data_IF_626852351584
#
_entry.id   IF_626852351584
#
_cell.length_a   1.000
_cell.length_b   1.000
_cell.length_c   1.000
_cell.angle_alpha   90.00
_cell.angle_beta   90.00
_cell.angle_gamma   90.00
#
_symmetry.space_group_name_H-M   'P 1'
#
loop_
_entity.id
_entity.type
_entity.pdbx_description
1 polymer ?
#
# COMPACT_ATOMS: atom_id res chain seq x y z
N UNK A 1 28.04 37.68 5.51
CA UNK A 1 28.08 36.65 6.97
C UNK A 1 27.31 35.37 6.96
N UNK A 2 26.21 35.75 7.86
CA UNK A 2 25.27 34.53 8.38
C UNK A 2 24.86 33.83 7.22
N UNK A 3 24.64 35.06 6.19
CA UNK A 3 23.38 34.27 4.92
C UNK A 3 24.09 33.84 3.97
N UNK A 4 25.78 34.10 3.94
CA UNK A 4 26.53 33.01 2.71
C UNK A 4 27.06 32.17 3.62
N UNK A 5 27.30 31.49 4.68
CA UNK A 5 27.29 30.66 5.71
C UNK A 5 26.11 29.82 5.41
N UNK A 6 25.00 30.09 5.66
CA UNK A 6 24.04 29.65 5.59
C UNK A 6 23.51 28.97 4.00
N UNK A 7 23.98 29.71 3.11
CA UNK A 7 23.58 29.18 1.49
C UNK A 7 24.75 27.69 1.86
N UNK A 8 26.27 28.19 2.02
CA UNK A 8 27.07 27.13 1.86
C UNK A 8 26.70 26.16 2.72
N UNK A 9 26.37 26.38 3.66
CA UNK A 9 25.99 24.98 4.53
C UNK A 9 24.65 24.36 3.73
N UNK A 10 23.56 24.89 3.33
CA UNK A 10 22.65 24.34 2.37
C UNK A 10 23.02 24.00 1.21
N UNK A 11 24.12 24.25 0.68
CA UNK A 11 24.18 23.84 -1.02
C UNK A 11 25.48 22.93 -0.76
N UNK A 12 26.32 22.72 0.12
CA UNK A 12 27.71 21.82 0.22
C UNK A 12 26.95 20.50 0.21
N UNK A 13 27.54 19.52 -0.57
CA UNK A 13 27.20 18.12 -1.26
C UNK A 13 27.35 16.88 -0.27
N UNK A 14 28.35 17.60 0.38
CA UNK A 14 29.12 16.54 1.91
C UNK A 14 27.56 16.62 2.90
N UNK A 15 27.49 17.66 3.05
CA UNK A 15 26.35 17.76 4.13
C UNK A 15 24.94 18.08 3.78
N UNK A 16 24.75 17.94 2.63
CA UNK A 16 23.73 17.37 2.08
C UNK A 16 23.61 15.66 2.27
N UNK A 17 24.67 15.53 1.78
CA UNK A 17 24.63 13.51 1.75
C UNK A 17 24.46 12.38 2.86
N UNK A 18 25.14 13.23 4.20
CA UNK A 18 25.19 12.35 5.21
C UNK A 18 24.01 13.25 6.07
N UNK A 19 24.30 14.43 6.46
CA UNK A 19 23.01 14.69 7.38
C UNK A 19 21.56 14.46 7.20
N UNK A 20 21.11 13.25 8.56
CA UNK A 20 19.85 12.59 8.42
C UNK A 20 18.71 13.89 8.17
N UNK A 21 17.63 13.94 7.91
CA UNK A 21 16.57 14.48 7.90
C UNK A 21 15.55 14.41 9.33
N UNK A 22 15.30 15.37 9.86
CA UNK A 22 14.70 15.75 11.47
C UNK A 22 13.38 15.77 10.58
N UNK A 23 13.14 16.11 9.82
CA UNK A 23 11.62 16.15 9.25
C UNK A 23 10.36 15.07 9.22
N UNK A 24 9.45 15.74 9.54
CA UNK A 24 7.79 14.47 9.05
C UNK A 24 8.61 13.79 7.67
N UNK A 25 8.07 12.47 7.65
CA UNK A 25 8.31 11.81 6.27
C UNK A 25 7.40 12.60 5.40
N UNK A 26 7.72 12.63 4.08
CA UNK A 26 7.38 13.28 3.26
C UNK A 26 6.22 11.95 2.46
N UNK A 27 5.33 12.83 1.51
CA UNK A 27 3.96 11.86 0.56
C UNK A 27 2.83 11.53 1.68
N UNK A 28 1.70 12.14 1.36
CA UNK A 28 0.36 11.93 1.81
C UNK A 28 0.33 10.69 1.53
N UNK A 29 -1.15 10.14 2.20
CA UNK A 29 -1.34 8.95 1.62
C UNK A 29 -2.65 9.41 -0.24
N UNK A 30 -2.15 7.62 -0.49
CA UNK A 30 -2.69 8.37 -1.90
C UNK A 30 -3.84 6.72 -2.14
N UNK A 31 -5.32 6.73 -1.46
CA UNK A 31 -5.76 5.59 -1.41
C UNK A 31 -6.07 4.82 -3.01
N UNK A 32 -5.97 3.93 -2.91
CA UNK A 32 -6.31 3.08 -3.68
C UNK A 32 -8.07 3.03 -4.31
N UNK A 33 -8.82 3.51 -5.02
CA UNK A 33 -10.20 3.08 -5.01
C UNK A 33 -10.54 1.66 -5.85
N UNK A 34 -11.67 1.13 -5.55
CA UNK A 34 -12.43 0.31 -6.23
C UNK A 34 -13.29 0.34 -6.13
N UNK A 35 -14.68 0.10 -7.41
CA UNK A 35 -15.93 0.74 -7.50
C UNK A 35 -16.70 -0.51 -7.77
N UNK A 36 -15.99 -1.65 -8.78
CA UNK A 36 -16.59 -2.75 -8.86
C UNK A 36 -15.81 -4.25 -8.71
N UNK A 37 -16.37 -5.53 -8.21
CA UNK A 37 -15.59 -6.85 -7.48
C UNK A 37 -14.80 -6.90 -8.99
N UNK A 38 -13.41 -7.43 -8.07
CA UNK A 38 -12.41 -7.32 -9.13
C UNK A 38 -11.98 -6.42 -10.13
N UNK A 39 -12.54 -5.03 -9.99
CA UNK A 39 -11.86 -3.77 -10.41
C UNK A 39 -10.11 -3.68 -10.40
N UNK A 40 -9.94 -3.99 -8.82
CA UNK A 40 -8.64 -3.49 -8.46
C UNK A 40 -8.48 -5.05 -7.68
N UNK A 41 -7.42 -6.01 -8.18
CA UNK A 41 -6.69 -6.62 -7.64
C UNK A 41 -5.27 -6.98 -7.06
N UNK A 42 -4.76 -7.43 -5.65
CA UNK A 42 -3.96 -7.09 -5.22
C UNK A 42 -3.11 -8.67 -5.06
N UNK A 43 -1.87 -9.00 -5.65
CA UNK A 43 -1.54 -10.16 -5.25
C UNK A 43 -0.01 -10.44 -4.74
N UNK A 44 0.23 -11.45 -3.48
CA UNK A 44 1.51 -11.23 -2.87
C UNK A 44 1.70 -13.01 -2.45
N UNK A 45 2.88 -13.27 -2.22
CA UNK A 45 3.10 -14.62 -1.88
C UNK A 45 4.07 -14.44 -0.44
N UNK A 46 3.17 -15.31 0.13
CA UNK A 46 3.69 -15.53 1.75
C UNK A 46 4.96 -16.63 1.72
N UNK A 47 5.94 -16.54 2.57
CA UNK A 47 6.14 -17.54 3.01
C UNK A 47 8.22 -17.66 2.51
N UNK A 48 9.08 -18.48 2.86
CA UNK A 48 8.99 -19.31 2.67
C UNK A 48 8.25 -20.15 4.59
N UNK A 49 7.43 -21.27 4.14
CA UNK A 49 6.77 -21.96 5.41
C UNK A 49 7.15 -22.98 5.50
N UNK A 50 7.23 -23.62 6.60
CA UNK A 50 7.46 -25.08 6.85
C UNK A 50 6.70 -26.41 5.61
N UNK A 51 7.97 -26.69 4.84
CA UNK A 51 7.18 -27.62 3.66
C UNK A 51 6.34 -28.82 4.34
N UNK A 52 5.19 -29.40 3.57
CA UNK A 52 3.80 -29.59 3.71
C UNK A 52 4.20 -30.70 3.43
N UNK A 53 3.28 -32.18 3.86
CA UNK A 53 3.35 -33.48 3.43
C UNK A 53 3.02 -33.42 1.58
N UNK A 54 2.25 -32.84 1.31
CA UNK A 54 1.85 -32.21 -0.21
C UNK A 54 3.10 -31.73 -1.32
N UNK A 55 4.38 -31.53 -0.17
CA UNK A 55 5.46 -30.15 -1.02
C UNK A 55 5.54 -28.80 -0.64
N UNK A 56 4.06 -28.26 -0.25
CA UNK A 56 3.49 -26.85 -0.11
C UNK A 56 4.70 -25.99 0.53
N UNK A 57 5.20 -25.10 0.35
CA UNK A 57 6.53 -24.27 0.71
C UNK A 57 6.03 -22.55 0.77
N UNK A 58 4.73 -22.20 0.12
CA UNK A 58 4.72 -20.88 -0.16
C UNK A 58 3.13 -20.85 -0.28
N UNK A 59 2.26 -19.63 -0.23
CA UNK A 59 1.37 -19.24 -0.42
C UNK A 59 1.28 -18.25 -1.06
N UNK A 60 0.23 -18.37 -2.47
CA UNK A 60 0.10 -17.18 -3.41
C UNK A 60 -1.35 -16.63 -3.08
N UNK A 61 -1.25 -15.36 -2.52
CA UNK A 61 -2.57 -14.74 -2.31
C UNK A 61 -2.89 -13.82 -3.39
N UNK A 62 -4.11 -13.83 -3.72
CA UNK A 62 -5.05 -12.48 -4.65
C UNK A 62 -6.22 -11.93 -3.72
N UNK A 63 -6.47 -10.86 -3.56
CA UNK A 63 -7.39 -10.09 -3.07
C UNK A 63 -8.19 -8.96 -3.71
N UNK A 64 -9.53 -9.14 -4.14
CA UNK A 64 -10.27 -8.15 -4.54
C UNK A 64 -10.07 -7.40 -3.76
N UNK A 65 -10.21 -5.87 -4.22
CA UNK A 65 -10.04 -4.13 -3.75
C UNK A 65 -11.43 -4.02 -3.16
N UNK A 66 -12.53 -4.20 -3.74
CA UNK A 66 -13.97 -3.70 -3.64
C UNK A 66 -14.18 -5.29 -2.64
N UNK A 67 -15.05 -6.44 -2.97
CA UNK A 67 -15.97 -7.25 -2.61
C UNK A 67 -14.73 -7.35 -1.45
N UNK A 68 -13.65 -7.58 -1.37
CA UNK A 68 -12.65 -8.15 -0.10
C UNK A 68 -12.66 -9.40 -0.07
N UNK A 69 -12.86 -10.30 -1.73
CA UNK A 69 -12.57 -11.78 -1.51
C UNK A 69 -11.27 -12.21 -1.88
N UNK A 70 -11.15 -13.26 -1.40
CA UNK A 70 -9.65 -13.49 -1.26
C UNK A 70 -9.57 -15.44 -2.53
N UNK A 71 -8.29 -15.53 -2.83
CA UNK A 71 -8.32 -16.35 -3.44
C UNK A 71 -6.62 -16.97 -2.69
N UNK A 72 -6.77 -17.96 -1.93
CA UNK A 72 -5.77 -18.43 -1.38
C UNK A 72 -4.69 -19.59 -2.24
N UNK A 73 -3.86 -19.91 -2.53
CA UNK A 73 -3.23 -20.95 -3.01
C UNK A 73 -1.95 -21.47 -2.20
N UNK A 74 -1.95 -22.81 -2.20
CA UNK A 74 -0.74 -23.26 -1.33
C UNK A 74 -0.20 -23.68 -2.24
N UNK A 75 1.46 -23.11 -2.71
CA UNK A 75 2.05 -23.91 -3.75
C UNK A 75 3.48 -24.00 -3.58
N UNK A 76 4.36 -24.85 -4.04
CA UNK A 76 5.77 -25.69 -3.79
C UNK A 76 6.34 -24.36 -3.97
N UNK A 77 6.46 -23.54 -4.66
CA UNK A 77 7.78 -22.32 -5.25
C UNK A 77 6.84 -21.63 -5.52
N UNK A 78 7.86 -20.55 -5.41
CA UNK A 78 7.33 -18.76 -5.32
C UNK A 78 8.10 -18.26 -6.82
N UNK A 79 7.58 -18.95 -7.81
CA UNK A 79 7.91 -18.73 -9.28
C UNK A 79 7.33 -17.45 -10.37
N UNK A 80 7.26 -17.19 -11.35
CA UNK A 80 6.91 -16.20 -12.37
C UNK A 80 5.24 -17.70 -12.82
N UNK A 81 6.02 -18.77 -13.50
CA UNK A 81 4.75 -19.73 -14.09
C UNK A 81 3.97 -20.20 -12.99
N UNK A 82 4.30 -20.19 -11.61
CA UNK A 82 3.29 -20.79 -10.68
C UNK A 82 2.24 -19.64 -10.40
N UNK A 83 2.79 -17.94 -10.23
CA UNK A 83 1.79 -17.15 -10.30
C UNK A 83 1.04 -16.59 -11.32
N UNK A 84 1.51 -17.37 -12.66
CA UNK A 84 0.89 -16.82 -13.99
C UNK A 84 -0.50 -17.91 -14.11
N UNK A 85 -0.19 -18.93 -14.37
CA UNK A 85 -0.68 -20.27 -13.93
C UNK A 85 -2.02 -20.55 -12.62
N UNK A 86 -1.79 -19.78 -11.54
CA UNK A 86 -3.01 -19.82 -10.54
C UNK A 86 -3.64 -18.56 -10.42
N UNK A 87 -2.90 -17.24 -11.39
CA UNK A 87 -3.66 -16.24 -11.60
C UNK A 87 -4.97 -16.69 -12.77
N UNK A 88 -4.12 -17.19 -14.06
CA UNK A 88 -5.21 -18.22 -15.08
C UNK A 88 -6.37 -18.78 -14.36
N UNK A 89 -5.92 -20.14 -13.40
CA UNK A 89 -6.87 -20.46 -13.07
C UNK A 89 -7.43 -20.40 -12.14
N UNK A 90 -7.64 -19.60 -11.10
CA UNK A 90 -7.92 -19.20 -9.96
C UNK A 90 -9.01 -17.97 -9.74
N UNK A 91 -8.37 -17.01 -10.61
CA UNK A 91 -8.95 -15.62 -10.65
C UNK A 91 -9.57 -15.42 -12.21
N UNK A 92 -8.67 -15.62 -13.29
CA UNK A 92 -9.16 -15.01 -14.82
C UNK A 92 -10.48 -15.91 -15.03
N UNK A 93 -9.99 -17.03 -14.69
CA UNK A 93 -11.46 -18.49 -15.21
C UNK A 93 -12.48 -18.28 -13.98
N UNK A 94 -12.44 -17.52 -12.80
CA UNK A 94 -13.56 -17.71 -12.22
C UNK A 94 -14.55 -16.65 -11.95
N UNK A 95 -13.58 -15.33 -12.24
CA UNK A 95 -14.09 -13.98 -11.61
C UNK A 95 -13.71 -13.27 -13.24
N UNK A 96 -13.02 -13.65 -14.20
CA UNK A 96 -13.02 -12.33 -15.16
C UNK A 96 -11.47 -11.86 -15.26
N UNK A 97 -10.90 -10.96 -15.50
CA UNK A 97 -9.43 -10.25 -16.01
C UNK A 97 -9.95 -8.66 -15.01
N UNK A 98 -9.18 -8.81 -13.87
CA UNK A 98 -9.52 -7.32 -13.48
C UNK A 98 -9.03 -6.60 -14.19
N UNK A 99 -9.06 -4.68 -13.69
CA UNK A 99 -8.67 -4.07 -14.83
C UNK A 99 -7.44 -3.85 -14.69
N UNK A 100 -6.68 -3.74 -13.32
CA UNK A 100 -5.53 -3.77 -12.17
C UNK A 100 -5.23 -4.60 -11.85
N UNK A 101 -4.18 -5.59 -11.38
CA UNK A 101 -3.42 -6.13 -10.98
C UNK A 101 -2.30 -4.96 -10.27
N UNK A 102 -2.23 -5.27 -9.00
CA UNK A 102 -1.31 -4.73 -8.10
C UNK A 102 -0.46 -5.63 -7.08
N UNK A 103 1.06 -5.60 -7.48
CA UNK A 103 1.97 -6.26 -6.94
C UNK A 103 3.12 -5.91 -5.61
N UNK A 104 3.96 -6.60 -5.42
CA UNK A 104 5.39 -6.02 -5.18
C UNK A 104 6.19 -6.20 -6.00
N UNK A 105 7.47 -5.95 -6.05
CA UNK A 105 8.64 -5.78 -6.90
C UNK A 105 9.34 -7.05 -6.46
N UNK A 106 8.70 -8.05 -6.45
CA UNK A 106 9.35 -9.49 -6.30
C UNK A 106 9.59 -10.23 -7.25
N UNK A 107 10.20 -10.68 -7.21
CA UNK A 107 11.30 -11.41 -8.82
C UNK A 107 10.20 -12.37 -9.33
N UNK A 108 8.77 -13.03 -8.79
CA UNK A 108 8.07 -13.63 -9.83
C UNK A 108 7.26 -12.75 -10.53
N UNK A 109 6.93 -11.45 -10.11
CA UNK A 109 6.12 -10.81 -10.56
C UNK A 109 6.51 -9.67 -11.45
N UNK A 110 8.01 -9.79 -11.43
CA UNK A 110 8.92 -8.64 -12.39
C UNK A 110 8.86 -9.08 -13.52
N UNK A 111 8.81 -10.56 -13.05
CA UNK A 111 9.44 -11.33 -14.97
C UNK A 111 8.39 -10.85 -16.07
N UNK A 112 8.66 -10.99 -17.21
CA UNK A 112 8.23 -11.12 -18.38
C UNK A 112 7.04 -11.85 -18.54
N UNK A 113 7.48 -13.37 -18.40
CA UNK A 113 6.60 -14.23 -18.48
C UNK A 113 5.06 -13.60 -17.63
N UNK A 114 5.06 -13.21 -16.77
CA UNK A 114 3.93 -13.00 -15.52
C UNK A 114 3.41 -11.80 -16.21
N UNK A 115 4.21 -10.76 -16.87
CA UNK A 115 3.97 -9.31 -17.42
C UNK A 115 2.64 -9.99 -18.31
N UNK A 116 3.28 -10.92 -19.48
CA UNK A 116 2.97 -11.14 -20.80
C UNK A 116 1.70 -11.71 -20.66
N UNK A 117 1.16 -12.64 -19.73
CA UNK A 117 0.41 -13.23 -19.59
C UNK A 117 -0.73 -12.37 -18.84
N UNK A 118 -0.51 -10.98 -18.00
CA UNK A 118 -1.61 -10.17 -17.67
C UNK A 118 -1.85 -9.41 -18.72
N UNK A 119 -1.09 -9.06 -19.90
CA UNK A 119 -1.39 -8.45 -20.94
C UNK A 119 -2.18 -8.80 -22.11
N UNK A 120 -1.96 -10.47 -21.71
CA UNK A 120 -2.80 -11.07 -22.89
C UNK A 120 -4.56 -11.56 -22.78
N UNK A 121 -4.64 -11.36 -20.62
CA UNK A 121 -6.07 -11.54 -20.56
C UNK A 121 -6.54 -10.38 -20.32
N UNK A 122 -5.89 -8.65 -21.11
CA UNK A 122 -6.20 -7.26 -20.67
C UNK A 122 -6.00 -6.84 -19.23
N UNK A 123 -5.63 -7.39 -18.23
CA UNK A 123 -4.86 -6.39 -16.96
C UNK A 123 -3.70 -5.82 -16.54
N UNK A 124 -3.89 -4.49 -16.37
CA UNK A 124 -2.47 -3.68 -16.54
C UNK A 124 -1.55 -4.12 -14.77
N UNK A 125 -0.75 -4.34 -15.02
CA UNK A 125 0.16 -4.65 -14.33
C UNK A 125 0.70 -3.72 -13.16
N UNK A 126 0.45 -3.32 -12.10
CA UNK A 126 0.85 -2.22 -11.22
C UNK A 126 1.79 -2.58 -10.41
N UNK A 127 3.11 -1.89 -10.42
CA UNK A 127 3.72 -2.50 -9.42
C UNK A 127 4.20 -1.07 -8.17
N UNK A 128 4.07 -1.55 -6.90
CA UNK A 128 4.46 -1.00 -6.09
C UNK A 128 5.82 -0.21 -6.05
N UNK A 129 5.86 0.94 -5.01
CA UNK A 129 7.18 1.09 -4.79
C UNK A 129 8.39 0.88 -4.00
N UNK A 130 9.28 0.00 -4.49
CA UNK A 130 10.21 -0.63 -3.58
C UNK A 130 10.45 0.15 -1.65
N UNK A 131 10.34 -0.56 -1.28
CA UNK A 131 9.97 -0.22 0.75
C UNK A 131 9.12 0.90 0.76
N UNK A 132 8.01 0.59 -0.35
CA UNK A 132 6.51 1.19 0.74
C UNK A 132 5.45 0.43 0.78
N UNK A 133 5.47 -0.81 1.11
CA UNK A 133 4.61 -2.25 1.23
C UNK A 133 3.38 -1.32 2.02
N UNK A 134 3.22 -0.18 2.37
CA UNK A 134 1.79 0.34 3.64
C UNK A 134 0.62 0.70 2.23
N UNK A 135 0.79 0.14 0.74
CA UNK A 135 -0.10 0.49 -0.15
C UNK A 135 -0.98 -0.96 -0.77
N UNK A 136 -0.31 -1.98 0.24
CA UNK A 136 -1.01 -3.39 -0.64
C UNK A 136 -1.99 -3.91 0.11
N UNK A 137 -3.57 -4.26 -0.26
CA UNK A 137 -4.54 -4.72 0.56
C UNK A 137 -4.04 -5.87 1.38
N UNK A 138 -3.23 -6.87 0.19
CA UNK A 138 -2.69 -8.17 0.57
C UNK A 138 -2.09 -8.15 1.94
N UNK A 139 -1.20 -6.99 1.96
CA UNK A 139 -0.56 -7.43 3.47
C UNK A 139 -1.22 -7.51 5.14
N UNK A 140 -2.34 -6.89 4.59
CA UNK A 140 -3.66 -6.84 5.55
C UNK A 140 -4.37 -8.40 5.72
N UNK A 141 -4.54 -8.39 4.59
CA UNK A 141 -5.22 -10.06 4.39
C UNK A 141 -4.11 -10.87 5.09
N UNK A 142 -2.97 -11.13 4.14
CA UNK A 142 -1.56 -11.78 5.10
C UNK A 142 -1.32 -11.74 6.40
N UNK A 143 -1.68 -10.73 7.06
CA UNK A 143 -1.76 -10.68 8.83
C UNK A 143 -2.58 -11.50 9.44
N UNK A 144 -4.15 -11.53 8.83
CA UNK A 144 -5.20 -12.73 9.43
C UNK A 144 -5.55 -13.81 8.76
N UNK A 145 -4.64 -13.92 7.67
CA UNK A 145 -4.46 -15.28 7.06
C UNK A 145 -3.22 -16.10 8.47
N UNK A 146 -2.16 -15.70 8.24
CA UNK A 146 -0.87 -15.90 9.19
C UNK A 146 -1.61 -16.47 10.81
N UNK A 147 -2.35 -15.51 11.09
CA UNK A 147 -3.14 -15.70 12.28
C UNK A 147 -3.82 -16.58 12.58
N UNK A 148 -4.90 -16.84 11.52
CA UNK A 148 -5.38 -18.00 11.26
C UNK A 148 -5.24 -19.70 10.85
N UNK A 149 -4.30 -19.21 10.27
CA UNK A 149 -2.85 -20.72 10.03
C UNK A 149 -2.36 -20.73 11.34
N UNK A 150 -1.88 -19.93 12.15
CA UNK A 150 -1.33 -20.46 12.92
C UNK A 150 -2.47 -20.85 14.41
N UNK A 151 -3.32 -20.47 14.60
CA UNK A 151 -4.21 -20.85 15.60
C UNK A 151 -5.19 -22.67 15.19
N UNK A 152 -4.85 -22.85 13.63
CA UNK A 152 -5.33 -24.01 13.10
C UNK A 152 -4.43 -25.28 13.65
N UNK A 153 -2.76 -24.46 13.19
CA UNK A 153 -2.09 -25.49 13.26
C UNK A 153 -1.33 -26.25 14.47
N UNK A 154 -1.70 -25.19 15.38
CA UNK A 154 -0.63 -25.73 16.69
C UNK A 154 0.38 -25.75 16.29
N UNK A 155 1.30 -27.10 17.30
CA UNK A 155 2.46 -27.58 17.01
C UNK A 155 2.86 -28.16 15.59
N UNK A 156 1.59 -28.14 14.70
CA UNK A 156 2.11 -29.44 13.55
C UNK A 156 2.43 -28.46 12.56
N UNK A 157 3.39 -27.48 12.36
CA UNK A 157 3.53 -26.49 11.31
C UNK A 157 3.62 -26.79 9.99
N UNK A 158 3.40 -28.57 9.90
CA UNK A 158 3.90 -28.29 8.42
C UNK A 158 2.27 -29.51 7.72
N UNK A 159 1.50 -29.06 8.32
CA UNK A 159 0.24 -29.13 7.90
C UNK A 159 -0.99 -27.84 7.53
N UNK A 160 -0.32 -26.84 7.58
CA UNK A 160 -1.04 -25.48 7.54
C UNK A 160 -2.05 -25.61 5.66
N UNK A 161 -1.34 -26.46 4.78
CA UNK A 161 -1.84 -26.39 3.72
C UNK A 161 -3.75 -26.98 3.53
N UNK A 162 -3.50 -28.22 4.59
CA UNK A 162 -5.05 -28.69 4.74
C UNK A 162 -5.84 -27.61 5.18
N UNK A 163 -5.61 -26.81 5.75
CA UNK A 163 -6.62 -25.94 6.78
C UNK A 163 -7.53 -24.74 5.80
N UNK A 164 -6.10 -24.22 4.74
CA UNK A 164 -6.26 -23.18 4.00
C UNK A 164 -8.15 -22.63 3.18
N UNK A 165 -8.79 -24.13 2.64
CA UNK A 165 -10.34 -24.21 2.56
C UNK A 165 -10.78 -23.41 3.53
N UNK A 166 -10.80 -24.15 4.99
CA UNK A 166 -11.86 -23.84 6.02
C UNK A 166 -11.57 -22.37 6.53
N UNK A 167 -10.16 -21.83 6.35
CA UNK A 167 -10.10 -20.46 6.76
C UNK A 167 -10.00 -19.27 5.26
N UNK A 168 -10.24 -20.09 4.06
CA UNK A 168 -10.81 -19.09 3.13
C UNK A 168 -12.26 -18.79 3.66
N UNK A 169 -13.09 -20.74 3.43
CA UNK A 169 -14.27 -19.66 4.23
C UNK A 169 -14.84 -19.06 4.85
N UNK A 170 -14.23 -18.78 6.04
CA UNK A 170 -14.47 -18.14 7.42
C UNK A 170 -13.89 -17.01 7.08
N UNK A 171 -13.26 -16.56 6.17
CA UNK A 171 -13.28 -15.32 5.71
C UNK A 171 -13.83 -14.24 4.90
N UNK A 172 -14.36 -15.58 3.91
CA UNK A 172 -15.29 -14.84 2.75
C UNK A 172 -17.00 -15.36 3.58
N UNK A 173 -17.25 -15.64 4.30
CA UNK A 173 -18.42 -15.17 5.10
C UNK A 173 -18.38 -14.01 6.33
N UNK A 174 -17.09 -13.88 6.82
CA UNK A 174 -17.02 -12.90 8.14
C UNK A 174 -17.42 -11.38 7.21
N UNK A 175 -18.07 -10.67 7.88
CA UNK A 175 -18.14 -8.72 7.98
C UNK A 175 -16.94 -8.93 7.56
N UNK A 176 -16.89 -7.62 6.57
CA UNK A 176 -15.59 -7.00 6.84
C UNK A 176 -15.71 -5.70 7.40
N UNK A 177 -14.99 -5.13 8.61
CA UNK A 177 -15.36 -3.54 8.82
C UNK A 177 -15.30 -2.50 8.22
N UNK A 178 -14.66 -2.30 6.32
CA UNK A 178 -14.34 -1.59 5.74
C UNK A 178 -15.68 -1.45 5.13
N UNK A 179 -16.57 -2.40 5.22
CA UNK A 179 -17.45 -2.10 3.80
C UNK A 179 -18.68 -2.64 4.63
N UNK A 180 -18.94 -3.33 5.98
CA UNK A 180 -20.16 -3.70 6.07
C UNK A 180 -20.88 -5.00 6.60
N UNK A 181 -19.93 -5.65 5.03
CA UNK A 181 -20.82 -6.87 4.54
C UNK A 181 -19.82 -7.97 4.14
N UNK A 182 -19.89 -9.56 3.98
CA UNK A 182 -19.01 -10.41 3.83
C UNK A 182 -18.80 -10.36 2.68
N UNK A 183 -17.60 -10.66 1.93
CA UNK A 183 -16.76 -10.89 0.63
C UNK A 183 -18.07 -11.73 0.34
N UNK A 184 -18.88 -12.63 0.62
CA UNK A 184 -19.96 -13.72 0.06
C UNK A 184 -21.04 -12.56 -0.40
N UNK A 185 -21.62 -11.76 0.01
CA UNK A 185 -22.54 -10.94 0.28
C UNK A 185 -21.92 -9.74 -1.29
N UNK A 186 -21.05 -9.52 -0.99
CA UNK A 186 -20.30 -7.99 -1.90
C UNK A 186 -19.84 -9.43 -3.49
N UNK A 187 -19.79 -10.27 -3.58
CA UNK A 187 -19.64 -11.12 -4.82
C UNK A 187 -20.23 -11.82 -5.43
N UNK A 188 -21.33 -12.17 -4.51
CA UNK A 188 -22.42 -12.82 -4.63
C UNK A 188 -23.62 -12.52 -4.59
N UNK A 189 -23.87 -11.74 -4.25
CA UNK A 189 -25.42 -10.55 -3.72
C UNK A 189 -26.11 -11.82 -2.28
N UNK A 190 -25.54 -12.52 -1.85
CA UNK A 190 -26.30 -14.12 -1.03
C UNK A 190 -24.76 -14.20 0.12
N UNK A 191 -25.22 -14.54 0.95
CA UNK A 191 -24.70 -15.26 2.45
C UNK A 191 -23.90 -16.35 2.05
N UNK A 192 -23.50 -16.84 2.03
CA UNK A 192 -23.10 -18.34 1.93
C UNK A 192 -23.55 -19.13 3.43
N UNK A 193 -24.65 -19.96 3.28
CA UNK A 193 -24.67 -21.02 4.23
C UNK A 193 -24.26 -21.58 5.16
N UNK A 194 -23.82 -21.40 6.32
CA UNK A 194 -22.92 -22.14 7.29
C UNK A 194 -23.73 -23.17 7.93
N UNK A 195 -23.29 -24.31 8.27
CA UNK A 195 -23.81 -25.32 9.10
C UNK A 195 -24.52 -25.06 10.35
N UNK A 196 -23.95 -23.86 11.03
CA UNK A 196 -24.16 -23.04 12.32
C UNK A 196 -26.28 -22.44 11.96
N UNK A 197 -26.18 -21.48 10.79
CA UNK A 197 -27.24 -21.17 10.12
C UNK A 197 -28.65 -22.13 9.60
N UNK A 198 -28.08 -23.60 9.15
CA UNK A 198 -29.05 -24.13 8.99
C UNK A 198 -29.87 -24.90 10.35
N UNK A 199 -28.74 -24.53 12.00
CA UNK A 199 -29.48 -25.27 13.11
C UNK A 199 -30.45 -24.06 13.62
N UNK A 200 -30.02 -22.55 13.25
CA UNK A 200 -30.29 -21.44 13.98
C UNK A 200 -31.29 -20.64 13.43
N UNK A 201 -31.44 -21.33 11.99
CA UNK A 201 -32.65 -20.65 10.94
C UNK A 201 -33.86 -20.90 11.36
N UNK A 202 -35.01 -20.28 11.87
CA UNK A 202 -36.68 -20.62 12.50
C UNK A 202 -36.59 -20.80 10.98
N UNK A 203 -37.51 -22.39 11.05
CA UNK A 203 -38.38 -23.04 10.14
C UNK A 203 -39.08 -21.68 9.37
N UNK A 204 -38.92 -21.54 8.23
CA UNK A 204 -40.24 -20.62 7.48
C UNK A 204 -41.20 -21.33 7.09
N UNK A 205 -41.73 -22.00 7.64
CA UNK A 205 -42.91 -22.82 7.59
C UNK A 205 -44.34 -21.38 7.51
N UNK A 206 -44.70 -20.92 7.00
CA UNK A 206 -45.61 -19.77 6.33
C UNK A 206 -45.54 -18.56 6.47
N UNK A 207 -44.21 -17.91 6.50
CA UNK A 207 -44.23 -16.57 6.47
C UNK A 207 -43.53 -15.66 4.70
N UNK A 208 -43.56 -17.02 3.79
CA UNK A 208 -43.07 -16.31 2.58
C UNK A 208 -44.03 -16.85 1.84
N UNK A 209 -45.19 -15.57 1.74
CA UNK A 209 -45.85 -15.78 0.66
C UNK A 209 -45.41 -15.00 -0.42
N UNK A 210 -45.01 -15.29 -1.33
CA UNK A 210 -43.83 -15.07 -2.66
C UNK A 210 -44.93 -13.91 -3.58
N UNK A 211 -46.25 -13.88 -3.07
CA UNK A 211 -46.92 -12.92 -3.76
C UNK A 211 -47.03 -11.46 -2.76
N UNK A 212 -46.80 -11.25 -1.76
CA UNK A 212 -46.88 -9.84 -0.75
C UNK A 212 -45.49 -9.31 -0.55
N UNK A 213 -44.41 -9.65 -1.16
CA UNK A 213 -43.04 -9.01 -1.21
C UNK A 213 -42.63 -8.68 -3.04
N UNK A 214 -42.83 -7.68 -3.56
CA UNK A 214 -41.93 -7.32 -4.85
C UNK A 214 -40.70 -7.92 -4.87
N UNK A 215 -40.63 -8.78 -5.35
CA UNK A 215 -39.06 -9.33 -5.67
C UNK A 215 -38.27 -8.28 -5.87
N UNK A 216 -37.49 -7.99 -4.76
CA UNK A 216 -36.15 -6.98 -4.99
C UNK A 216 -35.93 -7.87 -5.68
N UNK A 217 -35.30 -7.16 -7.50
CA UNK A 217 -34.41 -8.66 -7.91
C UNK A 217 -33.43 -8.48 -7.44
N UNK A 218 -32.78 -9.78 -7.80
CA UNK A 218 -31.08 -9.67 -6.87
C UNK A 218 -30.11 -8.66 -7.35
N UNK A 219 -30.44 -8.20 -8.91
CA UNK A 219 -29.84 -7.25 -9.38
C UNK A 219 -30.06 -6.06 -8.10
N UNK A 220 -31.14 -5.40 -7.86
CA UNK A 220 -31.39 -4.50 -7.49
C UNK A 220 -30.65 -4.64 -5.46
N UNK A 221 -30.76 -5.48 -4.89
CA UNK A 221 -30.34 -5.64 -3.97
C UNK A 221 -28.65 -5.75 -4.03
N UNK A 222 -28.18 -6.29 -5.04
CA UNK A 222 -26.81 -6.16 -4.92
C UNK A 222 -26.46 -4.43 -5.18
N UNK A 223 -27.03 -4.09 -6.00
CA UNK A 223 -26.84 -2.33 -6.22
C UNK A 223 -26.75 -1.62 -4.99
N UNK A 224 -28.08 -2.15 -4.02
CA UNK A 224 -27.92 -1.20 -2.87
C UNK A 224 -26.94 -1.72 -2.16
N UNK A 225 -26.76 -3.07 -1.92
CA UNK A 225 -25.21 -3.44 -1.16
C UNK A 225 -24.08 -2.91 -1.93
N UNK A 226 -23.55 -2.44 -2.97
CA UNK A 226 -22.60 -1.96 -3.51
C UNK A 226 -22.51 -0.51 -3.92
N UNK A 227 -23.80 0.52 -3.42
CA UNK A 227 -23.57 1.75 -3.23
C UNK A 227 -23.18 1.93 -1.40
N UNK A 228 -23.98 1.04 -0.72
CA UNK A 228 -23.68 1.22 0.78
C UNK A 228 -21.78 0.62 0.75
N UNK A 229 -21.35 0.01 -0.12
CA UNK A 229 -20.03 -0.60 0.30
C UNK A 229 -19.16 0.57 -0.52
N UNK A 230 -19.43 1.60 -1.57
CA UNK A 230 -18.66 2.34 -2.22
C UNK A 230 -18.76 3.41 -1.40
N UNK A 231 -19.83 3.89 -0.11
CA UNK A 231 -19.91 5.02 0.98
C UNK A 231 -19.14 4.58 1.77
N UNK A 232 -19.19 3.70 2.22
CA UNK A 232 -18.51 3.14 3.70
C UNK A 232 -16.60 3.24 3.44
N UNK A 233 -16.12 2.10 2.28
CA UNK A 233 -14.98 2.16 1.83
C UNK A 233 -14.45 3.70 1.63
N UNK A 234 -15.23 5.00 0.48
CA UNK A 234 -15.19 5.89 1.02
C UNK A 234 -14.61 6.86 2.34
N UNK A 235 -15.72 6.15 3.54
CA UNK A 235 -15.59 6.90 4.63
C UNK A 235 -14.59 6.50 5.23
N UNK A 236 -14.01 5.12 5.32
CA UNK A 236 -12.77 4.37 5.84
C UNK A 236 -11.80 4.86 5.24
N UNK A 237 -11.70 5.01 3.96
CA UNK A 237 -10.41 5.91 3.15
C UNK A 237 -10.20 6.93 3.66
N UNK A 238 -11.21 7.94 4.23
CA UNK A 238 -10.97 9.32 4.26
C UNK A 238 -10.74 9.56 5.54
N UNK A 239 -10.80 8.32 6.87
CA UNK A 239 -10.74 8.38 8.42
C UNK A 239 -8.97 7.70 7.90
N UNK A 240 -8.48 6.88 7.08
CA UNK A 240 -7.39 6.55 7.30
C UNK A 240 -6.34 7.31 6.40
N UNK A 241 -6.70 7.68 5.57
CA UNK A 241 -5.89 9.05 5.04
C UNK A 241 -5.78 10.32 6.27
N UNK A 242 -6.98 10.45 6.59
CA UNK A 242 -6.50 11.76 8.14
C UNK A 242 -5.39 11.21 8.62
N UNK A 243 -5.82 10.25 9.80
CA UNK A 243 -4.72 10.12 10.52
C UNK A 243 -3.26 9.41 10.34
N UNK A 244 -3.51 9.02 9.19
CA UNK A 244 -2.01 9.07 7.99
C UNK A 244 -1.13 10.46 7.87
N UNK A 245 -1.66 10.89 7.10
CA UNK A 245 -1.04 12.74 7.07
C UNK A 245 -0.79 13.31 7.87
N UNK A 246 -1.61 13.18 9.09
CA UNK A 246 -0.82 13.83 10.52
C UNK A 246 0.03 13.65 11.01
N UNK A 247 0.54 12.60 10.07
CA UNK A 247 2.26 12.03 10.18
C UNK A 247 3.14 12.39 9.60
N UNK A 248 2.47 12.99 8.28
CA UNK A 248 3.34 13.26 7.13
C UNK A 248 3.53 14.91 6.53
N UNK A 249 4.24 15.07 5.81
CA UNK A 249 4.25 16.57 5.19
C UNK A 249 3.83 16.11 3.51
N UNK A 250 3.39 17.36 3.28
CA UNK A 250 3.09 17.29 1.85
C UNK A 250 4.18 17.76 1.19
N UNK A 251 4.68 17.09 0.10
CA UNK A 251 6.23 17.40 -0.94
C UNK A 251 5.52 16.96 -1.93
N UNK A 252 6.26 17.94 -3.23
CA UNK A 252 5.84 17.91 -4.63
C UNK A 252 7.56 18.29 -5.39
N UNK A 253 8.16 17.85 -6.50
CA UNK A 253 8.88 18.06 -6.87
C UNK A 253 8.27 17.88 -8.54
N UNK A 254 8.91 19.11 -9.04
CA UNK A 254 8.69 18.85 -10.73
C UNK A 254 9.89 18.07 -11.39
N UNK A 255 9.47 18.81 -12.96
CA UNK A 255 10.42 17.71 -14.21
C UNK A 255 11.53 18.87 -14.17
N UNK A 256 12.84 17.89 -13.44
CA UNK A 256 13.94 18.83 -13.48
C UNK A 256 14.78 19.07 -12.40
N UNK A 257 14.19 18.52 -11.11
CA UNK A 257 14.44 19.58 -9.52
C UNK A 257 15.57 18.19 -9.29
N UNK A 258 16.42 18.71 -8.87
CA UNK A 258 17.39 18.15 -8.04
C UNK A 258 16.98 17.43 -6.91
N UNK A 259 17.27 16.74 -6.64
CA UNK A 259 16.91 15.51 -5.54
C UNK A 259 18.28 14.42 -5.29
N UNK A 260 17.88 14.41 -3.88
CA UNK A 260 18.86 13.27 -3.13
C UNK A 260 18.18 12.27 -2.78
N UNK A 261 18.52 11.03 -2.44
CA UNK A 261 17.54 9.77 -3.16
C UNK A 261 18.15 8.71 -1.10
N UNK A 262 17.20 8.83 -0.60
CA UNK A 262 17.89 8.35 0.81
C UNK A 262 18.22 6.66 0.83
N UNK A 263 18.92 6.37 1.07
CA UNK A 263 19.37 5.25 0.70
C UNK A 263 19.87 3.93 1.64
N UNK A 264 19.69 2.68 1.76
CA UNK A 264 19.81 1.71 2.91
C UNK A 264 21.03 0.80 2.85
N UNK A 265 22.18 1.18 2.90
CA UNK A 265 23.31 0.35 2.15
C UNK A 265 23.54 -0.54 3.43
N UNK A 266 23.77 -1.60 2.63
CA UNK A 266 24.01 -2.82 3.34
C UNK A 266 25.41 -2.88 3.46
N UNK A 267 25.92 -3.81 4.92
CA UNK A 267 27.46 -3.90 5.13
C UNK A 267 28.08 -4.66 4.22
N UNK A 268 29.11 -4.39 3.42
CA UNK A 268 30.11 -5.34 2.38
C UNK A 268 31.56 -5.47 2.86
N UNK A 269 31.56 -6.91 3.69
CA UNK A 269 33.12 -7.09 4.01
C UNK A 269 34.32 -7.00 2.83
N UNK A 270 33.53 -7.20 1.71
CA UNK A 270 34.73 -7.38 0.34
C UNK A 270 34.89 -5.96 -0.37
N UNK A 271 33.66 -5.02 -0.23
CA UNK A 271 34.08 -3.59 -0.80
C UNK A 271 34.18 -2.87 0.64
N UNK A 272 35.06 -3.27 2.00
CA UNK A 272 35.45 -2.65 2.86
C UNK A 272 34.32 -1.55 3.33
N UNK A 273 33.20 -1.60 2.84
CA UNK A 273 32.08 -0.75 3.56
C UNK A 273 30.61 -0.95 4.67
N UNK A 274 31.35 -0.40 5.74
CA UNK A 274 30.41 -0.46 6.20
C UNK A 274 29.02 0.10 6.90
N UNK A 275 27.74 0.23 6.79
CA UNK A 275 26.93 0.31 6.63
C UNK A 275 26.20 1.84 7.68
N UNK A 276 27.21 1.50 8.67
CA UNK A 276 26.70 2.64 9.92
C UNK A 276 28.26 4.58 9.23
N UNK A 277 29.13 3.51 8.27
CA UNK A 277 29.33 5.02 7.94
C UNK A 277 29.12 5.90 6.54
N UNK A 278 28.45 4.97 5.64
CA UNK A 278 27.58 4.76 4.94
C UNK A 278 27.05 6.35 4.72
N UNK A 279 26.97 7.14 3.66
CA UNK A 279 26.14 8.06 3.30
C UNK A 279 24.97 8.02 3.46
N UNK A 280 23.96 8.39 4.32
CA UNK A 280 22.04 8.60 3.93
C UNK A 280 22.01 8.94 3.37
N UNK A 281 22.35 9.75 2.25
CA UNK A 281 22.14 9.80 0.99
C UNK A 281 22.50 9.82 -0.25
N UNK A 282 22.24 9.35 -1.56
CA UNK A 282 22.70 9.29 -2.52
C UNK A 282 22.13 10.90 -3.90
N UNK A 283 23.33 10.99 -4.40
CA UNK A 283 23.07 11.59 -5.78
C UNK A 283 24.13 12.89 -6.05
N UNK A 284 24.05 14.02 -6.81
CA UNK A 284 22.33 14.43 -7.33
C UNK A 284 21.58 13.69 -8.51
N UNK A 285 20.29 13.57 -8.04
CA UNK A 285 19.44 12.92 -9.20
C UNK A 285 18.39 14.55 -9.72
N UNK A 286 18.21 13.77 -11.14
CA UNK A 286 16.99 14.91 -11.58
C UNK A 286 15.57 14.00 -11.75
N UNK A 287 14.62 15.04 -11.39
CA UNK A 287 13.28 14.15 -11.31
C UNK A 287 12.94 14.31 -13.07
N UNK A 288 12.55 12.89 -13.85
CA UNK A 288 12.12 12.94 -14.94
C UNK A 288 11.04 12.84 -15.66
N UNK A 289 10.61 11.93 -14.74
CA UNK A 289 8.37 12.48 -14.84
C UNK A 289 8.07 11.83 -13.52
N UNK A 290 7.00 12.82 -13.31
CA UNK A 290 6.01 12.39 -11.97
C UNK A 290 5.21 12.01 -12.84
N UNK A 291 4.83 10.13 -11.91
CA UNK A 291 4.18 9.57 -12.10
C UNK A 291 2.61 9.48 -11.33
N UNK A 292 2.92 10.16 -10.03
CA UNK A 292 1.77 10.31 -8.97
C UNK A 292 2.13 11.39 -8.06
N UNK A 293 1.03 11.56 -7.47
CA UNK A 293 1.57 12.75 -6.28
C UNK A 293 2.69 12.24 -5.38
N UNK A 294 2.95 10.87 -5.43
CA UNK A 294 4.42 10.34 -4.39
C UNK A 294 5.24 9.36 -5.16
N UNK A 295 4.82 9.30 -6.62
CA UNK A 295 6.07 8.06 -6.97
C UNK A 295 6.42 9.03 -8.46
N UNK A 296 7.69 9.31 -8.39
CA UNK A 296 8.99 10.28 -9.43
C UNK A 296 9.86 9.39 -9.77
N UNK A 297 10.10 9.06 -11.40
CA UNK A 297 11.18 8.31 -12.20
C UNK A 297 12.07 9.57 -11.52
N UNK A 298 13.48 8.89 -11.58
CA UNK A 298 14.91 9.56 -11.44
C UNK A 298 15.64 8.97 -12.71
N UNK A 299 16.56 9.87 -12.90
CA UNK A 299 17.88 9.35 -13.76
C UNK A 299 19.16 10.45 -13.31
N UNK A 300 20.24 9.80 -13.28
CA UNK A 300 21.17 10.72 -12.62
C UNK A 300 21.46 12.03 -13.85
N UNK A 301 22.58 12.97 -13.56
CA UNK A 301 22.77 13.63 -14.24
C UNK A 301 23.24 13.49 -15.58
N UNK A 302 23.91 11.98 -15.44
CA UNK A 302 24.44 11.87 -16.93
C UNK A 302 23.05 11.26 -18.16
N UNK A 303 22.26 11.83 -17.61
CA UNK A 303 20.96 10.48 -18.27
C UNK A 303 20.50 9.25 -17.74
N UNK A 304 21.55 8.16 -16.92
CA UNK A 304 21.22 7.22 -16.46
C UNK A 304 19.94 6.97 -15.74
N UNK A 305 18.52 6.22 -16.21
CA UNK A 305 17.95 6.10 -15.54
C UNK A 305 18.15 5.41 -13.88
N UNK A 306 17.76 6.00 -13.04
CA UNK A 306 17.65 5.50 -11.69
C UNK A 306 16.23 4.52 -11.48
N UNK A 307 15.28 4.60 -11.96
CA UNK A 307 13.69 3.68 -11.87
C UNK A 307 13.13 4.75 -10.88
N UNK A 308 12.13 4.10 -10.46
CA UNK A 308 11.00 5.07 -10.00
C UNK A 308 10.77 4.23 -8.33
N UNK A 309 10.66 5.65 -7.58
CA UNK A 309 10.77 6.00 -6.10
C UNK A 309 9.79 6.36 -5.63
N UNK A 310 9.14 6.04 -4.42
CA UNK A 310 8.33 7.18 -3.55
C UNK A 310 8.98 8.13 -3.27
N UNK A 311 7.99 9.70 -2.79
CA UNK A 311 8.66 11.08 -2.22
C UNK A 311 8.78 10.39 -0.83
N UNK A 312 8.88 9.73 -0.16
CA UNK A 312 9.57 9.29 1.24
C UNK A 312 10.87 9.57 1.38
N UNK A 313 11.46 8.86 0.13
CA UNK A 313 12.66 8.62 0.03
C UNK A 313 13.81 10.18 -0.49
N UNK A 314 12.54 10.83 -0.89
CA UNK A 314 13.07 12.18 -1.68
C UNK A 314 13.70 13.30 -1.00
N UNK A 315 14.39 14.10 -0.95
CA UNK A 315 14.56 15.47 -0.25
C UNK A 315 15.08 16.40 -1.78
N UNK A 316 15.04 17.72 -1.59
CA UNK A 316 15.34 18.53 -2.61
C UNK A 316 16.76 18.51 -2.25
N UNK A 317 17.51 18.53 -3.64
CA UNK A 317 19.29 18.61 -3.51
C UNK A 317 19.49 20.56 -3.71
N UNK A 318 20.34 21.01 -3.34
CA UNK A 318 20.32 22.43 -3.42
C UNK A 318 21.93 22.71 -3.86
N UNK A 319 22.06 23.69 -5.37
CA UNK A 319 23.37 24.21 -5.73
C UNK A 319 23.44 25.17 -4.92
N UNK A 320 24.23 26.14 -5.22
CA UNK A 320 24.60 27.28 -4.80
C UNK A 320 23.58 28.34 -4.80
N UNK A 321 23.48 27.98 -6.42
CA UNK A 321 22.24 29.27 -7.24
C UNK A 321 20.65 28.68 -6.34
N UNK A 322 20.77 27.54 -6.00
CA UNK A 322 19.04 27.14 -5.81
C UNK A 322 18.89 27.70 -3.88
N UNK A 323 19.90 27.64 -3.18
CA UNK A 323 20.20 28.21 -1.61
C UNK A 323 20.07 29.41 -1.77
N UNK A 324 21.07 30.32 -2.62
CA UNK A 324 20.75 31.81 -2.61
C UNK A 324 18.94 32.03 -2.91
N UNK A 325 18.48 31.32 -3.72
CA UNK A 325 17.36 31.67 -4.49
C UNK A 325 15.63 31.18 -2.71
N UNK A 326 16.41 30.31 -2.72
CA UNK A 326 15.44 30.04 -0.86
C UNK A 326 15.29 31.10 -0.21
N UNK A 327 16.95 31.59 0.07
CA UNK A 327 17.18 32.68 1.14
C UNK A 327 16.90 34.01 0.60
N UNK A 328 16.19 34.36 -0.85
CA UNK A 328 15.45 35.94 -0.75
C UNK A 328 14.23 35.86 -0.97
N UNK A 329 13.77 34.86 -0.97
CA UNK A 329 12.28 34.26 -0.64
C UNK A 329 11.13 34.20 0.52
N UNK A 330 12.43 34.18 1.96
CA UNK A 330 12.41 34.34 2.94
C UNK A 330 11.90 35.68 3.58
N UNK A 331 10.94 36.36 3.90
CA UNK A 331 10.63 37.82 4.16
C UNK A 331 11.51 37.48 5.86
N UNK A 332 12.25 38.62 6.10
CA UNK A 332 13.11 38.80 7.58
C UNK A 332 12.41 38.86 8.24
N UNK A 333 12.31 37.66 8.80
CA UNK A 333 11.79 37.61 10.70
C UNK A 333 12.46 38.63 11.52
N UNK A 334 12.34 39.56 11.29
CA UNK A 334 13.25 40.72 12.64
C UNK A 334 12.79 40.08 13.94
N UNK A 335 13.70 40.18 14.62
CA UNK A 335 13.18 39.43 16.28
C UNK A 335 11.95 40.66 16.96
N UNK A 336 11.19 39.74 17.49
CA UNK A 336 10.22 40.85 18.29
C UNK A 336 11.03 41.28 19.75
N UNK A 337 11.28 42.93 19.75
CA UNK A 337 11.01 43.34 20.75
C UNK A 337 10.42 43.10 22.30
N UNK A 338 11.01 42.59 23.04
CA UNK A 338 10.15 41.73 24.40
C UNK A 338 9.94 43.81 24.84
N UNK A 339 8.59 43.92 24.93
CA UNK A 339 8.37 45.80 25.51
C UNK A 339 7.85 44.77 26.89
N UNK A 340 9.10 45.10 27.92
CA UNK A 340 8.98 45.05 29.15
C UNK A 340 7.67 46.41 29.82
N UNK A 341 6.57 46.10 30.24
CA UNK A 341 5.40 46.91 30.32
C UNK A 341 5.73 47.37 32.25
N UNK A 342 6.32 48.68 32.41
CA UNK A 342 6.42 49.06 33.49
C UNK A 342 4.90 49.09 34.24
N UNK A 343 4.26 49.13 35.01
CA UNK A 343 3.15 49.23 36.37
C UNK A 343 3.62 49.80 37.04
N UNK A 344 3.16 51.80 37.03
CA UNK A 344 3.26 52.16 37.67
C UNK A 344 1.60 53.02 37.60
N UNK A 345 0.60 53.31 38.44
CA UNK A 345 0.33 53.84 39.90
C UNK A 345 -0.96 53.70 40.04
N UNK A 346 -1.02 53.21 41.54
CA UNK A 346 -2.53 54.44 41.82
C UNK A 346 -4.39 54.15 41.60
N UNK A 347 -5.36 53.59 42.29
CA UNK A 347 -5.65 54.79 43.06
C UNK A 347 -6.47 53.97 44.17
N UNK A 348 -6.47 54.77 45.00
CA UNK A 348 -6.93 54.89 46.76
C UNK A 348 -8.29 54.80 46.92
N UNK A 349 -8.75 54.78 47.91
CA UNK A 349 -9.87 54.64 48.50
C UNK A 349 -11.59 53.52 48.36
#
# INVERSE_FOLDING_TARGET
>A
MRKDVKTYVLSCPVCQLIKPSQKKPAGLLVPIHASEPWEVAGVDFVGPLPRTASGNAYILVFVDYFSKWIEVCAVREATAQVAASKFQSEVFARHGAPKYLISDRGTPFMSELFNQVLKIVGSEHRLTTAYHPQTNATERVNRTLKTAICAYVGDKHNTWDKYIPQICFALRTAPHESTGFSPAKMLYGRELATPVDLLTQPSTDGTDDPLLSPPQTLEQSMQETHDHARAALQTSHKRKKHYYDLKRRPVTFQLGDLVRLKTHPRSDAVANLTAKLACVYAGPYRVVQKLSEVNYRLANIDGTDVGVVHVVSLQPFHTWTTAESQNKRRPDRSPRRLQTLSRLSLCSV
#
